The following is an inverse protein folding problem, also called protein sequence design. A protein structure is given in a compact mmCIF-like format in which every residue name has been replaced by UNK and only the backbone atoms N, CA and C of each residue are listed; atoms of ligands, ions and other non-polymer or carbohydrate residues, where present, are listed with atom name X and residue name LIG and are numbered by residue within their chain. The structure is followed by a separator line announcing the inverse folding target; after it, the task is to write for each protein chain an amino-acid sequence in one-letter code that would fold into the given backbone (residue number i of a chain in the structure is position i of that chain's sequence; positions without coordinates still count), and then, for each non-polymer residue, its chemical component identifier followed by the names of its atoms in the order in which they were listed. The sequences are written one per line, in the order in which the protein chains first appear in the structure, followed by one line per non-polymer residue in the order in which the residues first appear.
data_IF_867563558545
#
_entry.id   IF_867563558545
#
_cell.length_a   1.000
_cell.length_b   1.000
_cell.length_c   1.000
_cell.angle_alpha   90.00
_cell.angle_beta   90.00
_cell.angle_gamma   90.00
#
_symmetry.space_group_name_H-M   'P 1'
#
loop_
_entity.id
_entity.type
_entity.pdbx_description
1 polymer ?
#
# COMPACT_ATOMS: atom_id res chain seq x y z
N UNK A 1 -18.62 -23.07 21.52
CA UNK A 1 -18.44 -23.29 19.83
C UNK A 1 -17.06 -22.12 20.02
N UNK A 2 -15.89 -22.21 19.52
CA UNK A 2 -14.93 -21.00 19.39
C UNK A 2 -14.87 -20.45 18.24
N UNK A 3 -15.92 -19.54 18.04
CA UNK A 3 -16.41 -19.08 16.77
C UNK A 3 -15.32 -17.78 15.25
N UNK A 4 -14.04 -18.28 16.30
CA UNK A 4 -13.44 -16.96 15.59
C UNK A 4 -11.59 -17.66 15.88
N UNK A 5 -11.70 -18.84 14.83
CA UNK A 5 -10.52 -19.19 14.37
C UNK A 5 -9.99 -18.15 13.50
N UNK A 6 -9.29 -17.13 13.71
CA UNK A 6 -8.00 -16.47 13.10
C UNK A 6 -7.30 -16.80 12.74
N UNK A 7 -7.62 -16.85 11.10
CA UNK A 7 -6.32 -17.13 9.94
C UNK A 7 -5.79 -16.54 9.88
N UNK A 8 -4.46 -16.92 10.56
CA UNK A 8 -3.05 -16.56 10.16
C UNK A 8 -2.84 -16.08 8.92
N UNK A 9 -2.88 -14.78 8.41
CA UNK A 9 -2.73 -13.97 7.59
C UNK A 9 -0.98 -14.25 6.93
N UNK A 10 -0.95 -15.53 6.72
CA UNK A 10 0.53 -15.43 6.36
C UNK A 10 1.22 -16.56 6.33
N UNK A 11 1.55 -17.44 5.24
CA UNK A 11 2.03 -18.70 5.64
C UNK A 11 3.26 -18.75 5.22
N UNK A 12 4.54 -19.15 6.77
CA UNK A 12 5.63 -19.19 6.11
C UNK A 12 5.84 -19.34 4.83
N UNK A 13 7.21 -18.12 4.57
CA UNK A 13 7.48 -17.48 2.94
C UNK A 13 6.88 -17.07 2.12
N UNK A 14 5.87 -16.16 2.85
CA UNK A 14 4.99 -15.52 2.47
C UNK A 14 5.76 -13.83 2.80
N UNK A 15 6.43 -13.13 1.85
CA UNK A 15 7.05 -11.58 2.05
C UNK A 15 6.05 -10.58 2.04
N UNK A 16 5.70 -9.49 2.91
CA UNK A 16 4.86 -8.03 3.12
C UNK A 16 5.55 -7.03 3.59
N UNK A 17 5.46 -6.12 2.95
CA UNK A 17 5.66 -4.63 2.97
C UNK A 17 4.95 -3.72 3.88
N UNK A 18 5.56 -3.43 5.07
CA UNK A 18 4.77 -2.94 5.83
C UNK A 18 4.77 -1.29 5.60
N UNK A 19 3.75 -0.85 5.59
CA UNK A 19 3.21 0.67 5.10
C UNK A 19 4.14 2.02 5.94
N UNK A 20 3.65 1.12 7.59
CA UNK A 20 4.31 2.21 8.49
C UNK A 20 5.46 2.43 8.73
N UNK A 21 6.27 1.13 8.91
CA UNK A 21 8.00 0.75 9.00
C UNK A 21 8.60 1.38 7.89
N UNK A 22 8.16 1.60 6.30
CA UNK A 22 8.56 1.17 5.09
C UNK A 22 9.66 -0.13 5.22
N UNK A 23 9.54 -1.39 5.17
CA UNK A 23 10.01 -2.55 5.31
C UNK A 23 9.53 -4.10 5.34
N UNK A 24 10.67 -4.53 4.45
CA UNK A 24 9.31 -5.94 4.05
C UNK A 24 9.95 -7.22 5.23
N UNK A 25 9.00 -7.65 5.37
CA UNK A 25 9.06 -8.71 6.55
C UNK A 25 8.53 -9.78 6.06
N UNK A 26 9.07 -10.98 6.87
CA UNK A 26 8.02 -12.43 6.68
C UNK A 26 7.14 -12.47 7.93
N UNK A 27 5.92 -12.78 7.48
CA UNK A 27 4.76 -13.23 7.92
C UNK A 27 3.98 -11.83 8.64
N UNK A 28 3.12 -11.90 9.47
CA UNK A 28 2.14 -10.85 9.77
C UNK A 28 2.58 -10.16 10.88
N UNK A 29 3.73 -9.52 11.30
CA UNK A 29 3.85 -8.94 12.05
C UNK A 29 3.27 -7.22 12.46
N UNK A 30 2.88 -6.70 11.19
CA UNK A 30 1.89 -5.60 11.02
C UNK A 30 0.31 -6.05 10.84
N UNK A 31 -0.21 -4.97 11.48
CA UNK A 31 -1.82 -5.33 11.22
C UNK A 31 -1.80 -5.35 9.48
N UNK A 32 -2.61 -6.10 9.68
CA UNK A 32 -3.22 -6.42 7.56
C UNK A 32 -3.73 -5.10 6.84
N UNK A 33 -4.04 -4.19 7.71
CA UNK A 33 -4.60 -2.97 6.81
C UNK A 33 -3.27 -2.12 6.74
N UNK A 34 -1.91 -2.45 7.30
CA UNK A 34 -0.66 -1.47 7.12
C UNK A 34 0.20 -2.34 6.24
N UNK A 35 0.06 -3.04 5.36
CA UNK A 35 0.23 -4.71 4.99
C UNK A 35 0.27 -4.91 3.40
N UNK A 36 1.08 -4.55 2.49
CA UNK A 36 0.92 -4.78 1.12
C UNK A 36 2.35 -6.03 0.62
N UNK A 37 1.16 -7.28 -0.18
CA UNK A 37 1.10 -8.72 -0.18
C UNK A 37 -0.07 -9.33 -0.15
N UNK A 38 0.26 -10.49 -0.20
CA UNK A 38 2.05 -11.28 -0.15
C UNK A 38 2.43 -11.51 -1.80
N UNK A 39 3.92 -11.26 -1.17
CA UNK A 39 5.08 -11.42 -1.92
C UNK A 39 5.65 -13.07 -2.03
N UNK A 40 5.99 -13.26 -3.10
CA UNK A 40 7.06 -15.05 -2.74
C UNK A 40 8.15 -15.06 -2.12
N UNK A 41 8.51 -14.04 -2.35
CA UNK A 41 9.96 -13.61 -1.96
C UNK A 41 10.22 -11.60 -1.49
N UNK A 42 11.30 -11.71 -0.73
CA UNK A 42 11.64 -10.37 0.01
C UNK A 42 12.06 -9.36 -1.46
N UNK A 43 12.63 -9.85 -2.14
CA UNK A 43 12.88 -9.10 -3.13
C UNK A 43 11.67 -8.66 -4.58
N UNK A 44 10.32 -9.44 -4.56
CA UNK A 44 9.90 -8.77 -5.53
C UNK A 44 8.63 -7.71 -4.53
N UNK A 45 8.53 -8.38 -3.05
CA UNK A 45 7.69 -6.83 -1.96
C UNK A 45 8.95 -5.80 -2.36
N UNK A 46 9.70 -5.76 -1.97
CA UNK A 46 10.78 -4.63 -2.25
C UNK A 46 10.77 -3.71 -3.65
N UNK A 47 10.71 -4.77 -5.00
CA UNK A 47 10.62 -4.03 -5.82
C UNK A 47 9.44 -3.24 -6.66
N UNK A 48 8.39 -4.36 -5.66
CA UNK A 48 6.67 -3.85 -5.85
C UNK A 48 6.81 -2.39 -5.59
N UNK A 49 6.95 -2.56 -4.10
CA UNK A 49 6.88 -1.12 -3.79
C UNK A 49 7.80 -0.12 -4.77
N UNK A 50 9.19 -0.21 -5.22
CA UNK A 50 10.12 0.71 -5.38
C UNK A 50 9.18 0.84 -6.70
N UNK A 51 8.30 0.48 -7.71
CA UNK A 51 7.53 0.20 -8.89
C UNK A 51 6.37 0.77 -8.48
N UNK A 52 5.66 0.43 -7.49
CA UNK A 52 4.50 1.87 -6.73
C UNK A 52 5.07 2.92 -6.77
N UNK A 53 5.72 3.06 -5.86
CA UNK A 53 6.32 4.94 -6.17
C UNK A 53 6.44 5.65 -6.92
N UNK A 54 7.18 4.50 -7.80
CA UNK A 54 7.43 5.42 -9.89
C UNK A 54 6.42 5.44 -10.10
N UNK A 55 5.43 4.72 -10.24
CA UNK A 55 3.90 4.94 -10.83
C UNK A 55 3.34 6.14 -10.24
N UNK A 56 3.61 6.37 -8.63
CA UNK A 56 2.75 7.07 -8.15
C UNK A 56 2.95 8.44 -8.25
N UNK A 57 4.72 8.73 -8.48
CA UNK A 57 5.34 10.05 -8.65
C UNK A 57 4.73 10.55 -10.50
N UNK A 58 4.67 9.14 -11.14
CA UNK A 58 4.15 9.47 -12.73
C UNK A 58 2.91 10.22 -12.48
N UNK A 59 2.07 9.97 -11.83
CA UNK A 59 1.02 10.19 -11.43
C UNK A 59 0.50 11.62 -11.05
N UNK A 60 1.34 11.71 -9.91
CA UNK A 60 1.85 12.65 -9.20
C UNK A 60 1.76 14.24 -10.49
N UNK A 61 2.59 13.45 -11.32
CA UNK A 61 2.87 14.81 -12.33
C UNK A 61 2.27 14.93 -13.43
N UNK A 62 1.17 13.91 -13.91
CA UNK A 62 0.75 13.33 -14.95
C UNK A 62 -0.37 14.76 -15.13
N UNK A 63 -0.55 15.87 -16.02
CA UNK A 63 -1.71 17.02 -16.50
C UNK A 63 -2.65 16.46 -16.57
N UNK A 64 -3.02 15.13 -17.05
CA UNK A 64 -4.39 14.95 -17.39
C UNK A 64 -4.88 14.13 -16.05
N UNK A 65 -4.25 14.32 -14.84
CA UNK A 65 -4.45 14.29 -13.45
C UNK A 65 -4.95 15.43 -12.65
N UNK A 66 -4.26 16.20 -13.38
CA UNK A 66 -4.15 17.62 -12.46
C UNK A 66 -5.01 18.86 -13.26
N UNK A 67 -5.85 18.66 -13.74
CA UNK A 67 -7.20 19.30 -14.76
C UNK A 67 -8.34 19.90 -13.02
N UNK A 68 -7.39 20.65 -12.35
CA UNK A 68 -8.32 21.53 -11.41
C UNK A 68 -8.63 22.57 -12.02
N UNK A 69 -10.48 23.03 -11.74
CA UNK A 69 -10.59 24.63 -12.06
C UNK A 69 -9.79 25.06 -10.69
N UNK A 70 -8.94 26.27 -10.81
CA UNK A 70 -9.12 26.85 -10.02
C UNK A 70 -10.09 28.10 -9.24
N UNK A 71 -9.71 28.60 -8.51
CA UNK A 71 -10.97 28.61 -7.31
C UNK A 71 -12.24 29.40 -7.54
N UNK A 72 -13.43 29.46 -7.38
CA UNK A 72 -14.81 30.06 -7.96
C UNK A 72 -15.96 29.96 -7.42
N UNK A 73 -15.75 29.37 -6.38
CA UNK A 73 -16.70 29.51 -4.99
C UNK A 73 -16.35 29.78 -3.88
N UNK A 74 -16.37 31.47 -3.87
CA UNK A 74 -16.91 32.29 -3.03
C UNK A 74 -17.60 32.49 -2.82
N UNK A 75 -19.46 31.57 -2.35
CA UNK A 75 -20.33 31.59 -2.49
C UNK A 75 -20.47 32.72 -1.23
N UNK A 76 -20.64 33.90 -1.72
CA UNK A 76 -21.19 34.85 -1.04
C UNK A 76 -22.98 35.11 -1.04
N UNK A 77 -23.40 34.48 -0.39
CA UNK A 77 -24.77 35.13 -0.02
C UNK A 77 -25.18 34.57 1.58
#
# INVERSE_FOLDING_TARGET
MALFKKRTVGKPGEWYYCLEHKKVEEGPDCPGKDRFGPYASRAEAERAMESARERNLQWENDPRWHDAPAPGRADQD
#
